data_IF_832864494512
#
_entry.id   IF_832864494512
#
_cell.length_a   1.000
_cell.length_b   1.000
_cell.length_c   1.000
_cell.angle_alpha   90.00
_cell.angle_beta   90.00
_cell.angle_gamma   90.00
#
_symmetry.space_group_name_H-M   'P 1'
#
loop_
_entity.id
_entity.type
_entity.pdbx_description
1 polymer ?
#
# COMPACT_ATOMS: atom_id res chain seq x y z
N UNK A 1 -1.29 6.25 17.65
CA UNK A 1 -2.45 7.12 16.91
C UNK A 1 -1.66 7.08 15.45
N UNK A 2 -1.65 6.19 14.05
CA UNK A 2 -0.99 6.58 13.10
C UNK A 2 -1.45 7.67 12.70
N UNK A 3 -0.58 8.38 11.69
CA UNK A 3 -0.80 9.10 11.20
C UNK A 3 -1.68 8.62 10.12
N UNK A 4 -2.11 8.97 9.70
CA UNK A 4 -3.76 8.46 8.43
C UNK A 4 -3.19 9.24 7.31
N UNK A 5 -1.75 10.66 7.21
CA UNK A 5 -1.10 11.27 6.10
C UNK A 5 0.35 10.72 6.01
N UNK A 6 0.37 9.50 6.63
CA UNK A 6 1.81 8.79 6.36
C UNK A 6 2.05 8.52 4.89
N UNK A 7 3.01 8.81 4.23
CA UNK A 7 3.65 8.05 3.08
C UNK A 7 4.28 6.60 3.46
N UNK A 8 3.80 5.49 3.02
CA UNK A 8 4.40 4.61 3.26
C UNK A 8 4.84 3.73 2.41
N UNK A 9 4.65 4.60 1.21
CA UNK A 9 5.53 3.68 0.00
C UNK A 9 6.61 4.83 -0.47
N UNK A 10 7.49 4.46 -1.53
CA UNK A 10 9.18 4.52 -1.46
C UNK A 10 9.06 4.98 -2.65
N UNK A 11 8.58 6.64 -2.65
CA UNK A 11 8.31 7.47 -3.82
C UNK A 11 9.29 7.38 -5.13
N UNK A 12 9.93 7.15 -4.71
CA UNK A 12 11.55 6.95 -6.04
C UNK A 12 11.10 5.90 -6.91
N UNK A 13 10.72 4.64 -6.27
CA UNK A 13 10.33 3.61 -6.97
C UNK A 13 8.83 3.68 -7.83
N UNK A 14 8.26 4.45 -7.15
CA UNK A 14 6.57 4.08 -7.81
C UNK A 14 6.89 5.43 -8.76
N UNK A 15 7.50 6.49 -8.44
CA UNK A 15 7.76 7.27 -10.14
C UNK A 15 8.27 6.85 -10.66
N UNK A 16 9.49 5.70 -10.72
CA UNK A 16 10.37 5.27 -11.60
C UNK A 16 9.44 4.15 -12.58
N UNK A 17 9.19 3.45 -11.44
CA UNK A 17 8.20 2.49 -12.20
C UNK A 17 7.19 3.44 -12.98
N UNK A 18 6.07 3.95 -12.91
CA UNK A 18 4.92 5.08 -13.77
C UNK A 18 6.13 5.28 -14.93
N UNK A 19 7.01 6.34 -14.48
CA UNK A 19 7.95 6.12 -15.91
C UNK A 19 8.21 5.31 -17.00
N UNK A 20 8.77 4.36 -16.16
CA UNK A 20 9.72 3.36 -17.15
C UNK A 20 8.55 2.63 -18.29
N UNK A 21 7.35 2.33 -17.30
CA UNK A 21 6.76 1.23 -17.80
C UNK A 21 5.35 2.54 -18.75
N UNK A 22 5.51 3.46 -18.74
CA UNK A 22 4.31 4.32 -19.58
C UNK A 22 4.47 6.22 -20.02
N UNK A 23 5.88 6.26 -19.80
CA UNK A 23 6.48 7.65 -20.14
C UNK A 23 5.93 8.71 -19.36
N UNK A 24 5.63 8.25 -18.20
CA UNK A 24 4.70 9.56 -17.61
C UNK A 24 5.41 10.31 -16.32
N UNK A 25 4.96 11.58 -15.91
CA UNK A 25 5.05 11.83 -14.49
C UNK A 25 4.43 11.46 -13.72
N UNK A 26 4.24 11.69 -12.58
CA UNK A 26 3.57 11.54 -10.94
C UNK A 26 3.60 12.07 -10.08
N UNK A 27 2.72 12.77 -9.89
CA UNK A 27 2.46 14.08 -9.30
C UNK A 27 2.35 13.63 -7.76
N UNK A 28 2.87 14.47 -6.93
CA UNK A 28 3.53 13.73 -4.96
C UNK A 28 2.02 13.23 -4.49
N UNK A 29 0.43 13.89 -4.62
CA UNK A 29 -1.01 13.44 -4.56
C UNK A 29 -1.06 11.77 -4.51
N UNK A 30 -0.68 11.20 -5.34
CA UNK A 30 -0.23 9.86 -6.14
C UNK A 30 -0.01 8.70 -4.98
N UNK A 31 1.37 9.50 -4.21
CA UNK A 31 2.03 8.73 -3.02
C UNK A 31 1.15 8.86 -1.98
N UNK A 32 -0.20 9.64 -1.79
CA UNK A 32 -0.90 10.04 -0.58
C UNK A 32 -2.13 8.77 -0.71
N UNK A 33 -2.69 8.52 -2.08
CA UNK A 33 -3.84 7.77 -2.61
C UNK A 33 -3.14 6.30 -2.75
N UNK A 34 -1.47 6.40 -3.19
CA UNK A 34 -1.59 4.62 -3.05
C UNK A 34 -0.93 4.11 -1.76
N UNK A 35 -0.53 4.86 -0.70
CA UNK A 35 -1.01 4.81 0.94
C UNK A 35 -1.88 4.47 1.16
N UNK A 36 -2.97 4.88 1.38
CA UNK A 36 -4.34 4.64 1.79
C UNK A 36 -4.48 3.56 1.28
N UNK A 37 -4.61 3.23 0.07
CA UNK A 37 -5.35 1.89 -0.74
C UNK A 37 -4.35 0.63 -0.29
N UNK A 38 -2.76 0.64 -0.08
CA UNK A 38 -2.05 0.15 0.55
C UNK A 38 -2.31 -0.19 2.08
N UNK A 39 -3.31 0.40 3.00
CA UNK A 39 -3.12 0.38 4.20
C UNK A 39 -4.63 -0.36 4.44
N UNK A 40 -5.62 -0.07 3.21
CA UNK A 40 -7.05 -0.64 3.33
C UNK A 40 -6.61 -2.24 2.97
N UNK A 41 -5.83 -2.38 2.22
CA UNK A 41 -5.59 -3.63 1.55
C UNK A 41 -4.65 -4.75 2.82
N UNK A 42 -3.81 -3.81 3.57
CA UNK A 42 -3.13 -4.25 5.29
C UNK A 42 -4.14 -5.04 6.30
N UNK A 43 -4.76 -3.56 6.50
CA UNK A 43 -6.24 -3.88 7.37
C UNK A 43 -6.82 -4.93 6.75
N UNK A 44 -7.53 -5.41 5.63
CA UNK A 44 -8.11 -6.34 5.05
C UNK A 44 -7.38 -7.87 5.36
N UNK A 45 -6.14 -7.96 5.25
CA UNK A 45 -5.38 -8.94 4.78
C UNK A 45 -5.05 -9.43 7.04
N UNK A 46 -5.11 -8.24 7.76
CA UNK A 46 -4.99 -8.50 8.63
C UNK A 46 -6.34 -8.90 9.72
N UNK A 47 -7.11 -8.68 9.10
CA UNK A 47 -8.90 -9.22 9.75
C UNK A 47 -8.62 -10.69 9.09
N UNK A 48 -8.62 -10.95 7.75
CA UNK A 48 -8.41 -12.49 7.73
C UNK A 48 -7.35 -13.20 8.44
N UNK A 49 -6.72 -12.91 8.13
CA UNK A 49 -5.50 -13.49 9.09
C UNK A 49 -6.05 -13.81 10.62
N UNK A 50 -6.56 -12.43 11.19
CA UNK A 50 -7.03 -12.58 12.60
C UNK A 50 -8.25 -13.98 12.87
N UNK A 51 -9.09 -14.07 11.24
CA UNK A 51 -10.00 -14.70 11.19
C UNK A 51 -9.92 -16.17 11.30
N UNK A 52 -8.50 -16.64 10.68
CA UNK A 52 -8.10 -17.74 10.80
C UNK A 52 -7.46 -18.44 12.04
N UNK A 53 -7.62 -17.51 12.78
CA UNK A 53 -6.61 -17.80 14.60
C UNK A 53 -5.10 -17.33 14.32
N UNK A 54 -4.55 -16.93 12.82
CA UNK A 54 -2.91 -16.37 13.06
C UNK A 54 -2.33 -14.63 13.23
N UNK A 55 -1.43 -14.74 14.06
CA UNK A 55 -0.77 -13.57 14.17
C UNK A 55 -0.02 -13.14 12.63
N UNK A 56 0.25 -13.62 12.40
CA UNK A 56 1.16 -13.69 10.72
C UNK A 56 0.43 -13.47 9.27
N UNK A 57 0.59 -12.48 8.57
CA UNK A 57 -0.64 -12.26 7.58
C UNK A 57 0.49 -12.95 6.38
N UNK A 58 -0.16 -13.19 5.72
CA UNK A 58 1.03 -14.07 4.48
C UNK A 58 0.20 -13.28 3.02
N UNK A 59 0.84 -14.11 2.20
CA UNK A 59 -0.16 -13.63 0.73
C UNK A 59 -1.30 -13.65 0.53
N UNK A 60 -1.94 -14.66 1.02
CA UNK A 60 -3.34 -15.06 0.52
C UNK A 60 -4.46 -14.50 1.91
N UNK A 61 -4.04 -13.72 2.49
CA UNK A 61 -4.52 -12.49 3.18
C UNK A 61 -5.09 -11.28 2.65
N UNK A 62 -3.95 -11.11 1.41
CA UNK A 62 -4.16 -9.60 0.95
C UNK A 62 -5.64 -10.38 -0.35
N UNK A 63 -6.21 -9.27 -0.36
CA UNK A 63 -7.71 -9.24 -1.16
C UNK A 63 -7.19 -9.11 -2.61
#
# INVERSE_FOLDING_TARGET
>A
MSDENEVIVVASKVKSYIKNQGEMKTSANVLQTLSDRIRTLCDEAMENARSDGRKTVLDRDIP
#
